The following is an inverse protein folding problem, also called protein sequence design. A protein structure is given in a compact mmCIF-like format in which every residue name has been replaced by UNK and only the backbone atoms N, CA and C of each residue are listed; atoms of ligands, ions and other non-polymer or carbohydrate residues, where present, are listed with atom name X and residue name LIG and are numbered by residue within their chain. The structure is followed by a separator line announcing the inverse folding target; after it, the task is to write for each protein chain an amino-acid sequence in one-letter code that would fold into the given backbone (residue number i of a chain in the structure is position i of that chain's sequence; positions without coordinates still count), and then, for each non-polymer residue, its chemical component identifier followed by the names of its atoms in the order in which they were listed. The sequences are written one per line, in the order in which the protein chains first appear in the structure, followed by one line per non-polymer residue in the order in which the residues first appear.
data_IF_915288468858
#
_entry.id   IF_915288468858
#
_cell.length_a   1.000
_cell.length_b   1.000
_cell.length_c   1.000
_cell.angle_alpha   90.00
_cell.angle_beta   90.00
_cell.angle_gamma   90.00
#
_symmetry.space_group_name_H-M   'P 1'
#
loop_
_entity.id
_entity.type
_entity.pdbx_description
1 polymer ?
#
# COMPACT_ATOMS: atom_id res chain seq x y z
N UNK A 1 -22.45 2.08 -34.56
CA UNK A 1 -22.11 2.88 -32.81
C UNK A 1 -21.18 1.83 -31.84
N UNK A 2 -20.04 1.69 -32.38
CA UNK A 2 -19.12 0.63 -31.65
C UNK A 2 -18.43 1.03 -30.53
N UNK A 3 -18.70 0.50 -29.74
CA UNK A 3 -18.75 0.49 -28.12
C UNK A 3 -17.11 -0.10 -28.29
N UNK A 4 -16.14 0.71 -28.01
CA UNK A 4 -14.92 -0.12 -27.64
C UNK A 4 -15.07 -0.25 -25.76
N UNK A 5 -14.65 -2.08 -25.72
CA UNK A 5 -15.11 -2.49 -24.55
C UNK A 5 -13.37 -2.01 -24.16
N UNK A 6 -13.28 -1.44 -22.92
CA UNK A 6 -12.20 -0.93 -22.02
C UNK A 6 -11.39 -2.02 -21.78
N UNK A 7 -10.57 -2.72 -22.46
CA UNK A 7 -10.33 -3.87 -21.50
C UNK A 7 -9.30 -3.24 -20.37
N UNK A 8 -9.82 -3.29 -19.22
CA UNK A 8 -8.81 -3.12 -17.95
C UNK A 8 -8.09 -4.47 -17.93
N UNK A 9 -6.96 -4.50 -18.72
CA UNK A 9 -5.39 -5.12 -18.70
C UNK A 9 -4.75 -4.21 -17.51
N UNK A 10 -4.76 -4.30 -16.17
CA UNK A 10 -4.12 -3.08 -15.05
C UNK A 10 -2.90 -4.02 -13.94
N UNK A 11 -3.85 -5.55 -14.24
CA UNK A 11 -3.11 -6.47 -12.86
C UNK A 11 -1.97 -7.31 -14.36
N UNK A 12 -0.79 -6.79 -14.11
CA UNK A 12 0.46 -7.54 -14.35
C UNK A 12 0.24 -8.78 -13.70
N UNK A 13 0.65 -9.78 -14.16
CA UNK A 13 0.84 -11.31 -13.49
C UNK A 13 1.82 -11.13 -12.24
N UNK A 14 1.80 -11.31 -10.91
CA UNK A 14 2.72 -11.17 -10.19
C UNK A 14 4.32 -12.08 -10.71
N UNK A 15 5.30 -11.15 -10.83
CA UNK A 15 6.69 -11.69 -10.77
C UNK A 15 7.25 -11.13 -12.11
N UNK A 16 5.87 -10.15 -12.59
CA UNK A 16 6.61 -9.45 -13.80
C UNK A 16 7.10 -8.14 -13.52
N UNK A 17 8.18 -7.74 -14.04
CA UNK A 17 9.00 -6.37 -13.58
C UNK A 17 8.22 -5.24 -14.28
N UNK A 18 8.09 -4.06 -13.86
CA UNK A 18 7.21 -2.93 -14.00
C UNK A 18 8.30 -2.22 -15.66
N UNK A 19 7.34 -1.73 -16.57
CA UNK A 19 8.25 -1.49 -18.19
C UNK A 19 9.05 -0.40 -17.58
N UNK A 20 10.54 -0.21 -18.19
CA UNK A 20 11.29 0.56 -18.15
C UNK A 20 11.09 1.91 -18.92
N UNK A 21 9.88 2.49 -19.12
CA UNK A 21 9.77 3.89 -19.68
C UNK A 21 9.53 4.70 -19.22
N UNK A 22 9.64 6.35 -19.33
CA UNK A 22 9.08 6.50 -18.44
C UNK A 22 7.45 6.60 -17.99
N UNK A 23 7.61 6.30 -16.52
CA UNK A 23 5.73 6.08 -16.38
C UNK A 23 5.76 6.65 -14.38
N UNK A 24 4.40 7.29 -14.61
CA UNK A 24 4.66 7.68 -13.29
C UNK A 24 5.14 7.08 -11.64
N UNK A 25 5.55 7.64 -10.63
CA UNK A 25 5.67 6.16 -9.40
C UNK A 25 4.59 5.41 -9.33
N UNK A 26 4.89 4.36 -9.55
CA UNK A 26 4.24 2.95 -8.87
C UNK A 26 3.78 2.61 -7.09
N UNK A 27 2.94 2.80 -6.96
CA UNK A 27 2.59 2.36 -5.59
C UNK A 27 2.16 0.84 -5.08
N UNK A 28 2.31 0.11 -4.03
CA UNK A 28 1.94 -1.11 -3.85
C UNK A 28 0.94 -0.93 -2.88
N UNK A 29 -0.10 -1.10 -3.05
CA UNK A 29 -1.45 -0.91 -1.87
C UNK A 29 -1.67 -2.50 -1.38
N UNK A 30 -1.51 -2.84 -0.17
CA UNK A 30 -1.53 -4.09 0.30
C UNK A 30 -1.80 -4.58 1.80
N UNK A 31 -1.97 -5.71 2.22
CA UNK A 31 -1.56 -6.07 3.54
C UNK A 31 -0.56 -6.88 3.83
N UNK A 32 -0.42 -7.56 5.24
CA UNK A 32 0.34 -8.07 5.62
C UNK A 32 0.73 -9.50 4.48
N UNK A 33 1.59 -9.90 3.59
CA UNK A 33 2.30 -10.41 2.75
C UNK A 33 3.67 -10.42 2.19
N UNK A 34 3.85 -11.48 3.00
CA UNK A 34 5.76 -11.09 2.98
C UNK A 34 6.48 -11.40 1.57
N UNK A 35 5.77 -12.07 0.65
CA UNK A 35 6.31 -11.93 -0.62
C UNK A 35 5.91 -10.95 -1.33
N UNK A 36 5.30 -10.27 -0.56
CA UNK A 36 4.53 -8.73 -1.82
C UNK A 36 5.46 -7.58 -1.35
N UNK A 37 5.85 -7.99 -0.16
CA UNK A 37 6.85 -7.07 0.37
C UNK A 37 8.35 -7.29 0.14
N UNK A 38 8.51 -8.30 -0.16
CA UNK A 38 9.88 -8.08 -0.72
C UNK A 38 10.36 -8.21 -2.43
N UNK A 39 9.09 -8.70 -2.69
CA UNK A 39 8.99 -7.98 -4.42
C UNK A 39 9.07 -6.78 -4.29
N UNK A 40 8.23 -6.21 -3.30
CA UNK A 40 8.37 -4.29 -3.39
C UNK A 40 9.77 -3.50 -3.37
N UNK A 41 10.21 -4.21 -2.26
CA UNK A 41 11.46 -4.09 -2.00
C UNK A 41 12.84 -3.75 -3.37
N UNK A 42 13.02 -5.12 -3.53
CA UNK A 42 13.30 -5.98 -5.18
C UNK A 42 12.72 -4.66 -6.45
N UNK A 43 11.80 -4.14 -6.50
CA UNK A 43 11.59 -3.67 -7.66
C UNK A 43 11.51 -2.22 -7.29
N UNK A 44 12.04 -1.69 -5.55
CA UNK A 44 11.66 -0.16 -5.35
C UNK A 44 10.89 0.37 -5.25
N UNK A 45 9.75 -0.56 -5.22
CA UNK A 45 8.21 0.11 -4.90
C UNK A 45 7.71 0.92 -3.66
N UNK A 46 7.34 1.89 -3.85
CA UNK A 46 6.34 2.05 -2.36
C UNK A 46 5.33 1.32 -2.04
N UNK A 47 5.27 0.91 -0.61
CA UNK A 47 4.33 -0.22 -0.24
C UNK A 47 3.49 0.69 0.81
N UNK A 48 1.92 0.49 0.13
CA UNK A 48 1.16 1.00 1.32
C UNK A 48 0.32 0.02 1.79
N UNK A 49 0.19 -0.07 3.53
CA UNK A 49 -0.04 -0.59 4.03
C UNK A 49 -1.76 -0.39 4.60
N UNK A 50 -2.88 -1.32 4.18
CA UNK A 50 -4.16 -1.24 3.91
C UNK A 50 -4.80 -1.45 5.84
N UNK A 51 -5.32 -0.77 6.65
CA UNK A 51 -6.14 -1.18 7.58
C UNK A 51 -5.56 -2.54 8.25
N UNK A 52 -4.67 -2.24 8.33
CA UNK A 52 -3.61 -3.10 9.45
C UNK A 52 -3.07 -2.99 11.03
N UNK A 53 -2.75 -3.77 11.54
CA UNK A 53 -2.62 -3.50 13.77
C UNK A 53 -1.43 -2.71 13.03
N UNK A 54 -1.10 -2.30 14.01
CA UNK A 54 0.55 -1.08 13.84
C UNK A 54 1.34 -2.10 14.57
N UNK A 55 1.39 -2.95 15.12
CA UNK A 55 2.64 -4.38 15.54
C UNK A 55 2.29 -5.20 14.22
N UNK A 56 1.76 -5.89 13.58
CA UNK A 56 2.07 -6.27 12.41
C UNK A 56 2.35 -5.41 11.61
N UNK A 57 2.11 -4.30 11.02
CA UNK A 57 2.68 -3.20 10.03
C UNK A 57 4.04 -3.09 10.54
N UNK A 58 4.72 -2.74 11.61
CA UNK A 58 6.00 -2.60 12.20
C UNK A 58 6.96 -3.70 11.71
N UNK A 59 6.25 -5.04 11.77
CA UNK A 59 7.17 -6.42 11.11
C UNK A 59 7.02 -6.43 9.50
N UNK A 60 6.39 -5.69 9.21
CA UNK A 60 6.20 -5.47 7.74
C UNK A 60 7.25 -4.50 7.49
N UNK A 61 7.21 -3.60 8.08
CA UNK A 61 8.45 -2.81 7.84
C UNK A 61 9.65 -2.91 7.54
N UNK A 62 9.83 -3.84 8.88
CA UNK A 62 11.26 -4.62 9.12
C UNK A 62 11.39 -5.51 7.55
N UNK A 63 10.46 -6.17 7.33
CA UNK A 63 11.04 -7.20 6.10
C UNK A 63 11.56 -6.96 5.24
N UNK A 64 10.68 -5.41 4.95
CA UNK A 64 10.84 -4.17 3.37
C UNK A 64 12.56 -3.89 3.81
N UNK A 65 12.93 -3.10 4.93
CA UNK A 65 13.88 -2.61 5.61
C UNK A 65 15.31 -4.12 5.23
N UNK A 66 15.22 -4.97 5.62
CA UNK A 66 16.14 -6.08 5.74
C UNK A 66 16.48 -6.27 4.08
N UNK A 67 15.35 -6.42 3.48
CA UNK A 67 14.83 -6.96 2.17
C UNK A 67 15.99 -5.73 1.28
N UNK A 68 15.50 -4.83 1.76
CA UNK A 68 16.58 -3.55 1.02
C UNK A 68 17.71 -3.25 1.07
N UNK A 69 18.46 -3.52 2.32
CA UNK A 69 19.59 -3.62 3.00
C UNK A 69 20.42 -4.52 1.80
N UNK A 70 19.56 -5.86 1.27
CA UNK A 70 19.90 -7.08 0.85
C UNK A 70 20.22 -6.74 -0.66
N UNK A 71 19.31 -5.69 -1.14
CA UNK A 71 19.61 -5.39 -2.63
C UNK A 71 20.82 -4.07 -2.63
N UNK A 72 21.27 -3.48 -1.45
CA UNK A 72 22.51 -2.51 -1.42
C UNK A 72 21.25 -1.16 -1.06
N UNK A 73 20.14 -0.98 -0.83
CA UNK A 73 19.85 0.55 -0.48
C UNK A 73 19.20 0.45 0.81
N UNK A 74 19.47 2.02 1.13
CA UNK A 74 18.65 2.02 2.59
C UNK A 74 16.92 2.74 2.55
N UNK A 75 16.14 1.71 3.05
CA UNK A 75 14.72 2.37 2.82
C UNK A 75 14.41 3.28 3.43
N UNK A 76 13.71 4.19 3.25
CA UNK A 76 13.11 5.24 4.02
C UNK A 76 11.71 5.93 4.19
N UNK A 77 11.35 7.11 4.49
CA UNK A 77 10.03 7.46 4.53
C UNK A 77 9.78 7.21 3.43
N UNK A 78 9.63 7.22 2.02
CA UNK A 78 9.85 7.52 0.47
C UNK A 78 9.23 5.65 0.15
N UNK A 79 9.45 4.65 0.67
CA UNK A 79 9.19 3.66 0.39
C UNK A 79 8.29 2.82 1.14
N UNK A 80 7.79 3.11 2.19
CA UNK A 80 6.08 2.79 3.05
C UNK A 80 4.96 3.51 3.94
N UNK A 81 4.17 3.60 3.55
CA UNK A 81 3.05 4.07 3.82
C UNK A 81 1.94 3.61 4.95
N UNK A 82 0.92 4.09 5.61
CA UNK A 82 0.14 3.35 6.80
C UNK A 82 -1.04 4.38 6.09
N UNK A 83 -1.92 3.81 5.37
CA UNK A 83 -3.76 4.27 6.03
C UNK A 83 -4.00 4.52 7.53
N UNK A 84 -4.10 5.50 7.99
CA UNK A 84 -4.52 5.77 8.87
C UNK A 84 -6.45 6.39 9.01
N UNK A 85 -7.43 5.74 9.10
CA UNK A 85 -8.80 6.04 9.27
C UNK A 85 -8.84 6.98 10.18
N UNK A 86 -8.97 8.50 9.83
CA UNK A 86 -9.02 9.65 10.56
C UNK A 86 -10.42 9.96 10.36
N UNK A 87 -11.18 10.29 11.10
CA UNK A 87 -12.58 11.19 11.14
C UNK A 87 -12.40 12.23 12.51
N UNK A 88 -12.51 13.67 11.85
CA UNK A 88 -12.63 14.78 12.90
C UNK A 88 -13.72 15.59 13.31
N UNK A 89 -14.15 15.95 14.01
CA UNK A 89 -15.66 16.46 14.06
C UNK A 89 -15.24 17.89 15.67
N UNK A 90 -16.42 18.35 15.75
CA UNK A 90 -16.74 19.88 16.34
C UNK A 90 -16.34 19.81 18.19
N UNK A 91 -17.25 18.46 18.11
CA UNK A 91 -17.28 18.16 19.41
C UNK A 91 -16.99 16.84 19.63
N UNK A 92 -16.41 15.44 20.24
CA UNK A 92 -16.24 14.53 20.87
C UNK A 92 -17.74 13.60 21.09
N UNK A 93 -18.89 14.43 21.62
CA UNK A 93 -20.23 14.17 21.56
C UNK A 93 -20.88 13.87 20.48
N UNK A 94 -20.49 14.50 19.04
CA UNK A 94 -21.35 14.11 17.88
C UNK A 94 -20.84 12.85 17.27
N UNK A 95 -19.81 12.13 17.85
CA UNK A 95 -19.14 11.09 17.17
C UNK A 95 -19.73 9.77 17.57
N UNK A 96 -20.55 9.85 18.94
CA UNK A 96 -21.21 8.44 19.02
C UNK A 96 -22.42 8.42 18.46
N UNK A 97 -23.44 9.71 18.20
CA UNK A 97 -24.79 9.56 17.69
C UNK A 97 -24.91 9.58 16.37
N UNK A 98 -23.76 9.53 15.29
CA UNK A 98 -23.75 10.05 14.12
C UNK A 98 -24.19 8.27 13.42
N UNK A 99 -24.54 7.83 12.36
CA UNK A 99 -24.78 6.47 11.73
C UNK A 99 -22.76 6.05 11.03
N UNK A 100 -22.98 5.01 11.76
CA UNK A 100 -21.53 4.32 11.59
C UNK A 100 -21.61 4.22 10.21
N UNK A 101 -21.62 5.01 9.32
CA UNK A 101 -21.15 4.71 7.94
C UNK A 101 -19.88 4.73 7.55
N UNK A 102 -18.73 4.95 8.29
CA UNK A 102 -16.93 4.62 8.58
C UNK A 102 -16.27 3.87 9.09
N UNK A 103 -17.16 3.33 10.15
CA UNK A 103 -16.46 1.88 11.47
C UNK A 103 -17.36 0.43 11.44
N UNK A 104 -17.74 0.15 10.16
CA UNK A 104 -17.75 -1.42 10.34
C UNK A 104 -16.79 -2.36 9.50
N UNK A 105 -15.97 -2.50 10.60
CA UNK A 105 -15.51 -3.70 10.14
C UNK A 105 -15.61 -5.05 10.93
#
# INVERSE_FOLDING_TARGET
MGGQTLSVSACKPMGQSIPKKPHPQVWLPGVISRDSFKWAAEQRIPYVMLSTELEPTKKAFEVYHDTAKEEGYESGPQNLGYLWKVHVDETEDWRENRPKIYTRT
#
